data_IF_219053778327
#
_entry.id   IF_219053778327
#
_cell.length_a   1.000
_cell.length_b   1.000
_cell.length_c   1.000
_cell.angle_alpha   90.00
_cell.angle_beta   90.00
_cell.angle_gamma   90.00
#
_symmetry.space_group_name_H-M   'P 1'
#
loop_
_entity.id
_entity.type
_entity.pdbx_description
1 polymer ?
#
# COMPACT_ATOMS: atom_id res chain seq x y z
N UNK A 1 -13.42 -34.84 -35.30
CA UNK A 1 -12.36 -33.59 -35.30
C UNK A 1 -12.30 -32.89 -33.32
N UNK A 2 -11.10 -33.28 -32.44
CA UNK A 2 -10.56 -32.30 -31.76
C UNK A 2 -10.23 -31.63 -31.73
N UNK A 3 -10.85 -30.43 -31.63
CA UNK A 3 -10.00 -28.80 -32.26
C UNK A 3 -9.64 -28.56 -31.09
N UNK A 4 -8.95 -28.61 -30.58
CA UNK A 4 -7.48 -28.21 -29.45
C UNK A 4 -8.13 -26.60 -29.66
N UNK A 5 -8.36 -26.71 -28.34
CA UNK A 5 -8.49 -25.21 -27.72
C UNK A 5 -7.33 -24.16 -27.62
N UNK A 6 -7.45 -23.31 -28.30
CA UNK A 6 -6.43 -22.15 -29.31
C UNK A 6 -5.93 -21.51 -27.62
N UNK A 7 -6.34 -21.44 -27.04
CA UNK A 7 -5.98 -20.89 -25.76
C UNK A 7 -6.18 -21.96 -24.58
N UNK A 8 -5.70 -22.63 -24.51
CA UNK A 8 -5.86 -24.22 -23.43
C UNK A 8 -5.01 -23.45 -22.71
N UNK A 9 -3.73 -23.23 -22.83
CA UNK A 9 -2.45 -22.42 -22.31
C UNK A 9 -2.19 -21.31 -21.17
N UNK A 10 -3.31 -20.84 -22.32
CA UNK A 10 -3.52 -19.30 -21.60
C UNK A 10 -4.67 -19.09 -20.30
N UNK A 11 -5.52 -19.85 -20.86
CA UNK A 11 -6.85 -20.15 -19.37
C UNK A 11 -5.95 -21.23 -18.40
N UNK A 12 -5.38 -22.11 -18.40
CA UNK A 12 -4.05 -22.70 -17.44
C UNK A 12 -3.51 -21.27 -16.70
N UNK A 13 -2.69 -20.45 -17.34
CA UNK A 13 -2.23 -19.53 -16.63
C UNK A 13 -2.98 -18.34 -15.90
N UNK A 14 -4.33 -18.02 -16.56
CA UNK A 14 -5.24 -16.83 -15.98
C UNK A 14 -5.49 -17.69 -14.67
N UNK A 15 -5.67 -18.36 -14.83
CA UNK A 15 -5.96 -19.78 -13.61
C UNK A 15 -5.22 -19.86 -12.42
N UNK A 16 -4.15 -20.53 -13.10
CA UNK A 16 -2.87 -19.88 -11.95
C UNK A 16 -2.93 -18.88 -11.54
N UNK A 17 -2.61 -17.66 -11.72
CA UNK A 17 -2.54 -15.88 -11.51
C UNK A 17 -3.70 -15.53 -10.96
N UNK A 18 -4.43 -15.90 -11.04
CA UNK A 18 -5.77 -16.03 -10.41
C UNK A 18 -5.93 -16.13 -8.94
N UNK A 19 -5.46 -17.98 -8.88
CA UNK A 19 -5.62 -18.10 -7.91
C UNK A 19 -4.53 -17.71 -6.79
N UNK A 20 -3.18 -17.64 -7.42
CA UNK A 20 -2.19 -17.55 -6.53
C UNK A 20 -2.51 -15.80 -6.21
N UNK A 21 -2.96 -15.03 -6.43
CA UNK A 21 -3.21 -13.10 -6.58
C UNK A 21 -4.51 -13.32 -5.35
N UNK A 22 -4.97 -14.85 -4.53
CA UNK A 22 -6.62 -14.72 -4.11
C UNK A 22 -7.70 -14.49 -4.84
N UNK A 23 -7.90 -14.14 -5.81
CA UNK A 23 -9.01 -13.49 -6.90
C UNK A 23 -8.91 -11.58 -6.02
N UNK A 24 -7.44 -11.19 -6.05
CA UNK A 24 -7.00 -9.97 -5.96
C UNK A 24 -7.51 -9.20 -7.23
N UNK A 25 -6.71 -10.20 -8.48
CA UNK A 25 -6.80 -9.75 -9.84
C UNK A 25 -7.57 -9.49 -10.60
N UNK A 26 -8.34 -8.34 -11.35
CA UNK A 26 -9.24 -8.57 -12.08
C UNK A 26 -8.12 -8.61 -13.38
N UNK A 27 -8.96 -8.57 -14.95
CA UNK A 27 -8.47 -8.76 -16.05
C UNK A 27 -7.38 -8.05 -16.54
N UNK A 28 -7.45 -6.71 -16.17
CA UNK A 28 -6.03 -6.02 -16.80
C UNK A 28 -4.92 -6.16 -15.60
N UNK A 29 -5.07 -6.91 -14.42
CA UNK A 29 -3.65 -6.90 -13.91
C UNK A 29 -3.10 -8.32 -14.55
N UNK A 30 -4.13 -9.06 -14.58
CA UNK A 30 -3.86 -10.88 -15.29
C UNK A 30 -3.16 -10.53 -16.75
N UNK A 31 -3.60 -9.38 -17.31
CA UNK A 31 -3.06 -8.90 -18.99
C UNK A 31 -1.68 -8.81 -18.51
N UNK A 32 -1.46 -7.82 -17.65
CA UNK A 32 0.23 -7.41 -17.64
C UNK A 32 0.81 -8.60 -16.83
N UNK A 33 0.46 -9.05 -16.14
CA UNK A 33 1.10 -10.43 -15.35
C UNK A 33 1.09 -11.60 -16.55
N UNK A 34 0.46 -11.94 -17.66
CA UNK A 34 0.49 -12.84 -18.77
C UNK A 34 1.61 -12.07 -19.50
N UNK A 35 1.73 -10.55 -19.23
CA UNK A 35 2.95 -10.27 -20.67
C UNK A 35 4.34 -10.26 -19.72
N UNK A 36 4.60 -10.02 -18.66
CA UNK A 36 5.41 -10.09 -17.49
C UNK A 36 5.50 -12.13 -17.71
N UNK A 37 4.87 -12.92 -18.21
CA UNK A 37 5.12 -14.01 -18.18
C UNK A 37 5.20 -14.32 -20.14
N UNK A 38 5.41 -13.83 -20.98
CA UNK A 38 5.85 -13.81 -22.19
C UNK A 38 4.57 -14.27 -23.19
N UNK A 39 3.09 -14.03 -22.23
CA UNK A 39 1.88 -14.35 -22.86
C UNK A 39 1.68 -13.04 -23.41
N UNK A 40 1.47 -12.77 -24.55
CA UNK A 40 1.15 -11.56 -25.40
C UNK A 40 -0.52 -11.72 -26.12
N UNK A 41 -1.02 -11.34 -25.00
CA UNK A 41 -2.93 -11.36 -25.30
C UNK A 41 -3.45 -10.22 -24.89
N UNK A 42 -4.39 -9.58 -25.85
CA UNK A 42 -5.43 -8.37 -25.58
C UNK A 42 -6.07 -8.42 -24.48
N UNK A 43 -6.08 -7.28 -23.33
CA UNK A 43 -7.19 -7.71 -22.50
C UNK A 43 -8.52 -7.50 -22.77
N UNK A 44 -8.87 -7.05 -23.71
CA UNK A 44 -10.47 -7.85 -24.05
C UNK A 44 -10.15 -9.73 -24.52
N UNK A 45 -9.25 -10.07 -24.69
CA UNK A 45 -8.68 -11.56 -24.92
C UNK A 45 -9.34 -12.24 -23.12
N UNK A 46 -8.76 -11.16 -22.95
CA UNK A 46 -8.33 -12.27 -21.04
C UNK A 46 -9.45 -11.67 -20.73
N UNK A 47 -10.12 -10.61 -20.61
CA UNK A 47 -11.62 -10.60 -20.09
C UNK A 47 -12.47 -11.48 -20.13
N UNK A 48 -12.62 -12.15 -21.61
CA UNK A 48 -13.61 -13.22 -22.27
C UNK A 48 -13.44 -14.52 -22.04
N UNK A 49 -11.93 -14.59 -21.71
CA UNK A 49 -11.51 -15.80 -21.26
C UNK A 49 -11.59 -16.00 -19.75
N UNK A 50 -11.64 -15.12 -18.86
CA UNK A 50 -12.19 -14.87 -17.51
C UNK A 50 -13.01 -15.15 -17.32
N UNK A 51 -14.33 -14.60 -17.75
CA UNK A 51 -15.46 -15.14 -18.03
C UNK A 51 -16.11 -16.40 -18.54
N UNK A 52 -15.51 -17.12 -19.58
CA UNK A 52 -15.37 -18.33 -19.41
C UNK A 52 -14.81 -19.20 -18.76
N UNK A 53 -14.11 -18.98 -18.22
CA UNK A 53 -13.65 -19.88 -16.71
C UNK A 53 -14.36 -19.37 -15.46
N UNK A 54 -15.46 -18.49 -15.34
CA UNK A 54 -16.07 -17.92 -14.23
C UNK A 54 -15.59 -17.15 -13.15
N UNK A 55 -14.38 -16.89 -13.84
CA UNK A 55 -13.42 -15.90 -12.40
C UNK A 55 -13.33 -14.31 -12.44
N UNK A 56 -14.20 -13.81 -11.34
CA UNK A 56 -14.04 -12.64 -11.25
C UNK A 56 -13.85 -11.85 -10.37
N UNK A 57 -13.08 -10.95 -10.62
CA UNK A 57 -12.46 -10.06 -9.48
C UNK A 57 -13.07 -9.74 -7.92
N UNK A 58 -12.54 -10.09 -6.82
CA UNK A 58 -13.23 -10.09 -5.74
C UNK A 58 -13.29 -9.33 -4.62
N UNK A 59 -12.31 -7.86 -5.28
CA UNK A 59 -12.26 -6.96 -4.57
C UNK A 59 -13.56 -5.81 -4.67
N UNK A 60 -14.25 -5.21 -3.72
CA UNK A 60 -15.44 -4.51 -3.67
C UNK A 60 -14.66 -3.21 -3.22
N UNK A 61 -15.07 -2.11 -4.27
CA UNK A 61 -15.09 -0.91 -3.91
C UNK A 61 -16.30 -0.09 -3.39
N UNK A 62 -15.94 0.61 -1.63
CA UNK A 62 -16.52 1.11 -0.98
C UNK A 62 -16.08 2.74 -0.92
N UNK A 63 -17.43 3.48 -0.32
CA UNK A 63 -16.95 5.24 -0.37
C UNK A 63 -16.56 5.57 1.25
N UNK A 64 -15.72 6.73 1.02
CA UNK A 64 -15.05 7.08 2.22
C UNK A 64 -15.90 8.04 3.07
N UNK A 65 -15.69 8.12 4.29
CA UNK A 65 -16.00 9.36 4.82
C UNK A 65 -15.37 9.71 6.17
N UNK A 66 -15.13 11.17 6.14
CA UNK A 66 -14.00 11.74 7.07
C UNK A 66 -14.27 11.77 8.54
N UNK A 67 -13.20 11.57 9.79
CA UNK A 67 -13.15 12.16 10.85
C UNK A 67 -12.48 13.62 11.37
N UNK A 68 -12.91 14.44 12.80
CA UNK A 68 -12.60 15.60 12.99
C UNK A 68 -12.28 15.15 14.45
N UNK A 69 -10.68 16.09 14.49
CA UNK A 69 -10.05 16.17 15.97
C UNK A 69 -9.32 16.80 16.08
N UNK A 70 -8.67 17.35 16.86
CA UNK A 70 -7.48 18.64 17.54
C UNK A 70 -6.91 18.18 18.76
N UNK A 71 -5.49 18.49 18.79
CA UNK A 71 -4.30 19.37 19.46
C UNK A 71 -2.86 19.30 19.46
N UNK A 72 -1.86 20.15 19.07
CA UNK A 72 -1.09 19.96 19.05
C UNK A 72 -0.04 20.92 18.14
N UNK A 73 0.75 21.04 17.69
CA UNK A 73 1.74 21.54 17.05
C UNK A 73 1.65 21.21 15.75
N UNK A 74 1.12 21.67 14.59
CA UNK A 74 1.13 21.14 13.44
C UNK A 74 1.87 22.28 12.25
N UNK A 75 2.42 21.30 11.49
CA UNK A 75 3.42 21.74 10.21
C UNK A 75 2.77 21.71 9.15
N UNK A 76 3.75 22.73 8.35
CA UNK A 76 2.79 23.50 7.40
C UNK A 76 2.75 22.20 6.01
N UNK A 77 1.93 21.93 5.23
CA UNK A 77 1.79 21.22 4.20
C UNK A 77 2.59 22.08 2.75
N UNK A 78 3.72 21.03 3.31
CA UNK A 78 4.71 21.09 2.11
C UNK A 78 4.35 20.21 0.81
N UNK A 79 3.92 19.45 0.84
CA UNK A 79 3.47 17.95 -0.66
C UNK A 79 2.36 19.00 -1.11
N UNK A 80 1.19 19.83 -0.55
CA UNK A 80 0.40 20.73 -1.61
C UNK A 80 -0.30 19.71 -2.66
N UNK A 81 -0.54 18.60 -2.47
CA UNK A 81 -0.53 17.53 -3.75
C UNK A 81 -0.01 17.36 -4.27
N UNK A 82 0.90 17.66 -4.69
CA UNK A 82 2.32 17.21 -5.24
C UNK A 82 2.48 15.54 -4.70
N UNK A 83 2.05 14.54 -4.87
CA UNK A 83 2.31 13.34 -4.58
C UNK A 83 3.16 12.82 -5.61
N UNK A 84 3.60 13.42 -6.64
CA UNK A 84 5.10 12.96 -7.54
C UNK A 84 6.33 12.84 -6.97
N UNK A 85 7.14 11.94 -7.09
CA UNK A 85 8.39 11.44 -6.62
C UNK A 85 9.37 11.15 -7.55
N UNK A 86 10.09 11.96 -8.40
CA UNK A 86 11.00 11.40 -9.36
C UNK A 86 12.39 9.86 -8.61
N UNK A 87 12.79 9.77 -7.76
CA UNK A 87 13.45 9.65 -7.09
C UNK A 87 12.89 8.91 -5.42
N UNK A 88 13.36 7.53 -5.18
CA UNK A 88 13.27 7.05 -3.78
C UNK A 88 13.26 7.91 -2.55
N UNK A 89 13.18 7.77 -1.88
CA UNK A 89 13.75 8.70 -0.74
C UNK A 89 13.16 10.50 -0.58
N UNK A 90 12.39 10.83 -1.58
CA UNK A 90 12.06 12.05 -1.56
C UNK A 90 10.95 12.67 -1.00
N UNK A 91 9.63 11.61 -0.73
CA UNK A 91 8.77 12.12 -0.09
C UNK A 91 8.47 10.74 0.40
N UNK A 92 7.44 11.01 1.66
CA UNK A 92 7.51 9.68 2.33
C UNK A 92 6.10 10.16 2.58
N UNK A 93 5.13 9.15 3.23
CA UNK A 93 3.30 9.26 3.31
C UNK A 93 3.38 8.64 4.61
N UNK A 94 2.39 9.50 5.39
CA UNK A 94 2.50 7.80 6.81
C UNK A 94 0.89 8.40 7.43
N UNK A 95 -0.02 7.26 7.84
CA UNK A 95 -0.87 7.39 8.59
C UNK A 95 -1.25 6.66 9.33
N UNK A 96 -2.34 6.29 10.46
CA UNK A 96 -2.62 5.22 11.63
C UNK A 96 -4.06 4.44 10.69
N UNK A 97 -4.02 3.27 10.51
CA UNK A 97 -5.45 3.00 10.12
C UNK A 97 -5.63 1.90 11.99
N UNK A 98 -6.91 1.73 11.73
CA UNK A 98 -7.58 1.25 12.99
C UNK A 98 -8.75 -0.47 12.53
N UNK A 99 -8.30 -1.71 12.71
CA UNK A 99 -9.14 -2.67 12.44
C UNK A 99 -9.66 -3.01 13.92
N UNK A 100 -11.31 -3.58 13.47
CA UNK A 100 -11.80 -4.02 14.65
C UNK A 100 -12.53 -5.20 14.16
N UNK A 101 -12.26 -6.56 15.18
CA UNK A 101 -12.88 -7.91 14.55
C UNK A 101 -12.68 -8.19 16.40
N UNK A 102 -13.41 -9.54 15.96
CA UNK A 102 -14.15 -10.07 17.57
C UNK A 102 -13.41 -8.95 18.50
N UNK A 103 -14.50 -7.81 19.06
CA UNK A 103 -14.29 -6.99 19.86
C UNK A 103 -12.91 -6.08 20.59
N UNK A 104 -11.90 -6.74 19.23
CA UNK A 104 -10.59 -6.14 19.56
C UNK A 104 -10.30 -5.40 18.66
N UNK A 105 -9.39 -4.83 19.26
CA UNK A 105 -8.40 -3.39 18.19
C UNK A 105 -7.28 -3.83 17.84
N UNK A 106 -6.85 -3.31 16.39
CA UNK A 106 -5.55 -3.78 15.83
C UNK A 106 -5.37 -2.44 15.22
N UNK A 107 -4.13 -1.93 15.67
CA UNK A 107 -3.29 -0.37 14.82
C UNK A 107 -2.29 -1.22 13.95
N UNK A 108 -2.30 0.09 12.69
CA UNK A 108 -1.65 -0.27 11.57
C UNK A 108 -1.08 0.53 11.67
N UNK A 109 0.62 1.24 11.65
CA UNK A 109 1.48 2.61 11.02
C UNK A 109 2.33 2.24 10.30
N UNK A 110 1.75 2.39 8.82
CA UNK A 110 3.12 1.98 7.57
C UNK A 110 3.80 3.63 7.29
N UNK A 111 4.63 3.79 6.50
CA UNK A 111 5.20 4.61 5.87
C UNK A 111 5.57 4.19 4.23
N UNK A 112 5.06 4.60 3.17
CA UNK A 112 4.99 4.48 1.50
C UNK A 112 6.24 5.48 1.26
N UNK A 113 6.51 4.82 0.24
CA UNK A 113 7.74 6.34 -0.42
C UNK A 113 6.63 6.56 -1.58
N UNK A 114 6.61 7.90 -2.24
CA UNK A 114 5.41 8.33 -3.14
C UNK A 114 6.25 7.98 -4.89
N UNK A 115 7.51 7.60 -5.03
CA UNK A 115 8.05 7.48 -5.89
C UNK A 115 7.75 5.95 -6.48
N UNK A 116 7.94 4.84 -5.17
CA UNK A 116 8.26 3.34 -5.63
C UNK A 116 6.41 2.61 -5.10
N UNK A 117 5.93 3.43 -4.52
CA UNK A 117 4.57 3.51 -3.53
C UNK A 117 4.86 2.03 -2.74
N UNK A 118 6.86 1.77 -2.42
CA UNK A 118 6.99 1.09 -1.49
C UNK A 118 7.00 1.43 0.11
N UNK A 119 6.09 -0.26 0.69
CA UNK A 119 6.39 0.06 1.73
C UNK A 119 8.04 -0.17 2.50
N UNK A 120 8.07 0.84 2.94
CA UNK A 120 9.50 1.65 3.82
C UNK A 120 9.49 0.69 5.09
N UNK A 121 8.78 1.47 5.87
CA UNK A 121 8.54 0.62 7.14
C UNK A 121 6.57 0.24 7.82
N UNK A 122 6.82 -0.12 8.95
CA UNK A 122 5.41 -0.11 9.25
C UNK A 122 5.54 -1.06 11.09
N UNK A 123 4.90 -0.96 11.60
CA UNK A 123 4.51 -1.58 12.95
C UNK A 123 2.87 -1.54 13.01
N UNK A 124 2.63 -2.61 13.96
CA UNK A 124 1.61 -2.92 14.10
C UNK A 124 1.21 -3.12 15.86
N UNK A 125 0.11 -2.78 16.43
CA UNK A 125 -0.27 -2.34 17.53
C UNK A 125 -1.49 -2.62 18.22
N UNK A 126 -1.55 -3.32 19.44
CA UNK A 126 -3.07 -3.54 19.64
C UNK A 126 -3.72 -2.12 20.53
N UNK A 127 -2.68 -1.27 20.31
CA UNK A 127 -3.40 0.28 21.14
C UNK A 127 -2.57 1.47 19.87
N UNK A 128 -2.68 2.33 20.28
CA UNK A 128 -2.67 3.84 19.69
C UNK A 128 -1.75 4.69 19.97
N UNK A 129 -0.75 4.03 20.56
CA UNK A 129 0.36 4.79 21.44
C UNK A 129 1.18 5.34 20.59
N UNK A 130 2.09 6.33 21.40
CA UNK A 130 3.02 7.35 20.63
C UNK A 130 4.43 5.94 20.34
N UNK A 131 4.37 5.18 20.94
CA UNK A 131 5.63 4.35 20.54
C UNK A 131 5.14 3.46 19.55
N UNK A 132 4.11 3.17 18.88
CA UNK A 132 4.04 2.78 17.45
C UNK A 132 4.36 3.53 16.55
N UNK A 133 4.38 4.49 15.90
CA UNK A 133 4.36 5.88 15.32
C UNK A 133 6.40 5.66 15.51
N UNK A 134 7.18 5.61 16.40
CA UNK A 134 7.74 6.25 17.08
C UNK A 134 9.11 4.56 16.59
N UNK A 135 8.63 3.60 17.02
CA UNK A 135 9.44 2.47 16.67
C UNK A 135 9.10 2.36 14.94
N UNK A 136 8.13 2.60 14.62
CA UNK A 136 8.00 2.74 12.87
C UNK A 136 9.08 3.49 12.14
N UNK A 137 9.02 4.87 12.81
CA UNK A 137 10.40 5.80 12.28
C UNK A 137 11.39 5.00 12.27
N UNK A 138 11.71 4.69 13.52
CA UNK A 138 13.51 3.86 14.17
C UNK A 138 13.49 3.02 12.58
N UNK A 139 12.64 1.99 12.37
CA UNK A 139 13.01 0.84 11.43
C UNK A 139 13.04 2.01 9.89
N UNK A 140 12.49 2.50 9.93
CA UNK A 140 12.76 3.75 8.53
C UNK A 140 13.85 4.17 8.29
N UNK A 141 14.17 4.89 9.36
CA UNK A 141 15.49 5.52 9.88
C UNK A 141 16.77 4.92 9.63
N UNK A 142 16.50 4.07 9.69
CA UNK A 142 18.14 2.77 9.12
C UNK A 142 18.04 2.47 8.09
N UNK A 143 17.65 2.60 7.23
CA UNK A 143 17.20 2.76 5.83
C UNK A 143 17.48 3.71 4.44
N UNK A 144 17.73 4.58 5.44
CA UNK A 144 18.19 6.22 4.51
C UNK A 144 19.37 6.51 6.00
N UNK A 145 20.14 7.55 5.24
CA UNK A 145 21.39 8.42 5.69
C UNK A 145 20.90 9.57 6.84
N UNK A 146 21.85 10.19 7.94
CA UNK A 146 21.57 11.33 8.25
C UNK A 146 21.39 12.53 7.08
N UNK A 147 20.73 13.89 7.80
CA UNK A 147 20.72 14.70 6.61
C UNK A 147 19.84 14.74 5.71
N UNK A 148 19.24 13.71 5.60
CA UNK A 148 17.87 13.66 3.64
C UNK A 148 17.41 14.87 3.63
N UNK A 149 17.30 15.22 2.75
CA UNK A 149 16.18 16.74 2.48
C UNK A 149 14.53 15.72 2.52
N UNK A 150 14.38 14.77 2.54
CA UNK A 150 13.13 14.08 2.69
C UNK A 150 11.83 14.95 3.48
N UNK A 151 10.80 14.67 2.63
CA UNK A 151 9.56 15.56 2.94
C UNK A 151 8.68 13.77 3.74
N UNK A 152 8.52 13.71 5.02
CA UNK A 152 7.33 12.78 5.82
C UNK A 152 6.03 13.56 5.78
N UNK A 153 5.27 13.36 5.29
CA UNK A 153 3.77 13.89 5.09
C UNK A 153 2.88 13.14 5.83
N UNK A 154 2.19 13.49 6.82
CA UNK A 154 1.19 12.88 7.69
C UNK A 154 -0.34 13.45 7.53
N UNK A 155 -1.40 13.59 8.53
CA UNK A 155 -2.41 13.95 8.94
C UNK A 155 -2.21 14.67 10.09
N UNK A 156 -3.24 15.23 10.55
CA UNK A 156 -3.20 15.95 11.69
C UNK A 156 -3.46 15.19 13.11
N UNK A 157 -2.88 13.98 12.66
CA UNK A 157 -3.28 13.02 14.49
C UNK A 157 -2.40 13.54 14.94
N UNK A 158 -2.73 13.22 16.55
CA UNK A 158 -2.18 13.81 17.87
C UNK A 158 -0.85 13.08 17.74
N UNK A 159 -0.55 11.75 17.33
CA UNK A 159 0.71 11.19 17.32
C UNK A 159 1.77 11.86 16.51
N UNK A 160 1.35 12.58 15.62
CA UNK A 160 2.53 13.51 14.26
C UNK A 160 2.56 14.67 15.05
N UNK A 161 1.80 15.61 16.12
CA UNK A 161 1.99 16.62 16.62
C UNK A 161 2.82 16.44 17.67
N UNK A 162 3.00 15.15 18.57
CA UNK A 162 4.24 15.20 19.25
C UNK A 162 5.50 15.86 19.41
N UNK A 163 5.16 16.43 20.22
CA UNK A 163 7.13 16.84 20.28
C UNK A 163 8.25 16.09 20.28
N UNK A 164 8.59 14.51 20.53
CA UNK A 164 9.42 13.36 20.27
C UNK A 164 9.16 12.85 18.92
N UNK A 165 8.05 13.13 18.61
CA UNK A 165 8.28 12.43 16.67
C UNK A 165 8.51 13.71 16.21
N UNK A 166 8.24 15.00 16.29
CA UNK A 166 8.72 15.87 15.47
C UNK A 166 10.26 16.04 15.84
N UNK A 167 10.68 15.93 17.14
CA UNK A 167 12.57 15.73 17.73
C UNK A 167 13.35 14.56 16.44
N UNK A 168 12.50 13.39 16.42
CA UNK A 168 12.91 12.65 15.90
C UNK A 168 13.46 12.81 13.90
N UNK A 169 12.39 13.47 13.74
CA UNK A 169 12.44 13.82 12.26
C UNK A 169 13.44 14.57 11.86
N UNK A 170 13.56 15.48 12.98
CA UNK A 170 14.85 16.81 13.02
C UNK A 170 15.93 16.47 12.94
N UNK A 171 16.21 15.28 14.01
CA UNK A 171 17.50 14.73 14.23
C UNK A 171 18.23 13.90 12.92
N UNK A 172 17.36 13.53 12.15
CA UNK A 172 17.45 12.59 11.26
C UNK A 172 17.15 13.64 9.63
N UNK A 173 16.87 15.08 10.10
CA UNK A 173 16.87 16.22 8.84
C UNK A 173 15.85 16.00 7.74
N UNK A 174 14.84 15.30 8.33
CA UNK A 174 13.62 15.10 7.36
C UNK A 174 12.76 16.42 7.84
N UNK A 175 11.93 16.91 6.85
CA UNK A 175 11.02 18.15 6.85
C UNK A 175 9.64 17.48 7.21
N UNK A 176 9.14 17.32 7.95
CA UNK A 176 7.68 17.15 8.75
C UNK A 176 6.57 18.46 7.61
N UNK A 177 5.91 17.52 7.47
CA UNK A 177 4.40 18.31 6.10
C UNK A 177 3.22 17.30 6.90
N UNK A 178 1.89 18.29 7.08
CA UNK A 178 0.92 17.78 7.47
C UNK A 178 -0.32 18.67 6.64
N UNK A 179 -1.46 17.63 6.15
CA UNK A 179 -2.69 17.82 5.59
C UNK A 179 -3.29 18.72 6.47
N UNK A 180 -3.86 20.13 5.31
CA UNK A 180 -5.01 20.79 5.78
C UNK A 180 -5.73 20.29 6.76
N UNK A 181 -6.20 21.24 7.57
CA UNK A 181 -7.99 20.41 8.64
C UNK A 181 -8.49 20.22 7.85
N UNK A 182 -9.34 19.10 8.05
CA UNK A 182 -10.39 18.56 7.60
C UNK A 182 -10.34 18.37 5.77
N UNK A 183 -9.10 18.37 5.57
CA UNK A 183 -8.61 18.07 3.78
C UNK A 183 -8.28 16.98 3.45
N UNK A 184 -9.36 15.56 3.38
CA UNK A 184 -8.55 14.74 3.12
C UNK A 184 -7.87 13.89 1.87
N UNK A 185 -8.23 14.89 0.73
CA UNK A 185 -7.62 15.03 -0.14
C UNK A 185 -5.92 14.91 -0.07
N UNK A 186 -5.37 15.68 0.82
CA UNK A 186 -4.05 15.88 1.06
C UNK A 186 -3.49 14.32 1.82
N UNK A 187 -3.94 13.81 1.70
CA UNK A 187 -3.77 12.05 2.39
C UNK A 187 -4.13 11.31 1.24
N UNK A 188 -4.81 11.73 0.37
CA UNK A 188 -4.86 10.41 -0.62
C UNK A 188 -4.50 9.26 -1.24
N UNK A 189 -3.57 9.51 -0.48
CA UNK A 189 -2.36 8.36 -1.00
C UNK A 189 -2.49 6.99 0.06
N UNK A 190 -2.53 7.62 1.27
CA UNK A 190 -2.56 6.52 2.77
C UNK A 190 -3.90 6.51 2.32
N UNK A 191 -5.15 6.69 2.27
CA UNK A 191 -6.94 6.63 1.91
C UNK A 191 -6.34 5.51 0.85
N UNK A 192 -5.92 5.71 0.18
CA UNK A 192 -6.10 4.26 -0.77
C UNK A 192 -5.20 3.35 -0.30
N UNK A 193 -4.00 3.34 -0.46
CA UNK A 193 -3.66 2.51 0.43
C UNK A 193 -4.24 1.38 1.55
N UNK A 194 -4.57 2.50 2.61
CA UNK A 194 -5.68 1.45 3.42
C UNK A 194 -7.21 0.99 2.77
N UNK A 195 -7.93 1.85 2.18
CA UNK A 195 -8.52 1.29 0.87
C UNK A 195 -8.43 -0.04 0.32
N UNK A 196 -7.46 -0.02 0.09
CA UNK A 196 -6.79 -1.24 -0.77
C UNK A 196 -6.57 -2.56 -0.12
N UNK A 197 -5.92 -2.40 0.92
CA UNK A 197 -5.75 -3.52 1.82
C UNK A 197 -7.06 -3.41 2.86
N UNK A 198 -7.83 -2.77 2.86
CA UNK A 198 -9.35 -3.38 3.48
C UNK A 198 -9.97 -4.36 2.37
N UNK A 199 -9.99 -3.72 1.32
CA UNK A 199 -10.53 -4.49 0.11
C UNK A 199 -10.00 -5.78 -0.36
N UNK A 200 -8.91 -5.85 -0.40
CA UNK A 200 -7.81 -6.77 -0.95
C UNK A 200 -7.63 -7.88 0.50
N UNK A 201 -7.61 -7.61 1.44
CA UNK A 201 -7.70 -8.60 2.69
C UNK A 201 -8.89 -8.95 3.68
N UNK A 202 -9.24 -7.62 4.04
CA UNK A 202 -10.22 -7.86 5.50
C UNK A 202 -11.36 -8.07 4.65
N UNK A 203 -11.83 -7.52 3.63
CA UNK A 203 -13.45 -8.14 3.09
C UNK A 203 -13.74 -9.43 2.30
N UNK A 204 -12.47 -9.46 1.66
CA UNK A 204 -12.33 -11.29 0.99
C UNK A 204 -12.33 -12.47 1.69
N UNK A 205 -11.98 -12.47 2.96
CA UNK A 205 -11.88 -13.68 3.49
C UNK A 205 -12.44 -13.63 4.90
N UNK A 206 -12.55 -14.89 5.84
CA UNK A 206 -13.15 -14.81 7.02
C UNK A 206 -11.85 -14.88 7.89
N UNK A 207 -11.65 -14.45 9.28
CA UNK A 207 -10.93 -15.05 9.91
C UNK A 207 -11.06 -15.12 11.46
N UNK A 208 -10.37 -16.39 11.91
CA UNK A 208 -11.09 -16.70 12.97
C UNK A 208 -10.54 -16.62 13.93
N UNK A 209 -9.77 -15.44 14.66
CA UNK A 209 -9.03 -14.74 15.85
C UNK A 209 -8.55 -13.21 15.13
N UNK A 210 -8.57 -12.64 16.14
CA UNK A 210 -7.17 -11.36 16.07
C UNK A 210 -5.48 -11.73 15.78
N UNK A 211 -5.68 -13.25 16.14
CA UNK A 211 -3.64 -13.24 15.83
C UNK A 211 -3.96 -13.97 14.63
N UNK A 212 -4.80 -14.67 14.05
CA UNK A 212 -5.08 -14.89 12.50
C UNK A 212 -5.17 -13.87 11.89
N UNK A 213 -5.94 -13.01 11.89
CA UNK A 213 -6.27 -11.55 11.39
C UNK A 213 -4.53 -10.92 11.09
N UNK A 214 -3.79 -10.93 11.93
CA UNK A 214 -2.39 -10.39 12.34
C UNK A 214 -1.49 -10.84 11.35
N UNK A 215 -1.56 -12.71 11.37
CA UNK A 215 -0.79 -13.21 10.44
C UNK A 215 -0.91 -12.92 9.27
N UNK A 216 -2.19 -13.03 8.36
CA UNK A 216 -2.34 -12.65 7.50
C UNK A 216 -2.51 -10.75 6.60
N UNK A 217 -2.74 -10.42 7.79
CA UNK A 217 -2.10 -8.67 7.88
C UNK A 217 -0.72 -8.64 7.20
N UNK A 218 0.63 -9.03 8.24
CA UNK A 218 1.80 -9.11 7.86
C UNK A 218 2.07 -10.11 6.37
N UNK A 219 1.66 -11.00 6.25
CA UNK A 219 1.36 -11.54 5.09
C UNK A 219 1.25 -10.97 3.98
N UNK A 220 0.27 -10.17 4.03
CA UNK A 220 -0.25 -9.07 2.62
C UNK A 220 0.56 -7.80 2.43
N UNK A 221 1.31 -7.26 3.64
CA UNK A 221 2.08 -6.05 3.74
C UNK A 221 3.18 -6.99 2.50
N UNK A 222 3.59 -7.81 3.12
CA UNK A 222 4.68 -8.80 2.10
C UNK A 222 4.17 -8.96 0.82
N UNK A 223 3.47 -9.16 0.04
CA UNK A 223 2.33 -9.72 -1.07
C UNK A 223 2.08 -8.33 -1.33
N UNK A 224 2.11 -7.45 -0.22
CA UNK A 224 1.72 -5.63 -1.53
C UNK A 224 2.90 -5.39 -1.92
N UNK A 225 4.23 -5.18 -1.14
CA UNK A 225 5.64 -4.76 -1.32
C UNK A 225 6.48 -5.63 -2.44
N UNK A 226 6.29 -6.87 -2.18
CA UNK A 226 7.10 -7.75 -3.17
C UNK A 226 6.68 -8.80 -4.14
N UNK A 227 5.20 -8.43 -4.20
CA UNK A 227 4.45 -9.69 -5.30
C UNK A 227 3.52 -8.78 -6.08
N UNK A 228 2.67 -7.95 -5.46
CA UNK A 228 1.65 -7.31 -5.81
C UNK A 228 2.26 -6.11 -6.77
N UNK A 229 1.64 -6.70 -8.22
CA UNK A 229 2.06 -5.38 -9.34
C UNK A 229 0.99 -4.81 -9.25
N UNK A 230 1.57 -3.36 -10.19
CA UNK A 230 1.13 -2.10 -10.34
C UNK A 230 1.10 -1.66 -11.58
N UNK A 231 0.42 -1.48 -12.04
CA UNK A 231 0.34 -0.62 -13.72
C UNK A 231 1.03 0.72 -13.59
N UNK A 232 1.01 1.32 -12.70
CA UNK A 232 1.60 2.95 -12.23
C UNK A 232 3.25 2.64 -12.46
N UNK A 233 3.69 1.52 -11.91
CA UNK A 233 5.28 0.80 -11.82
C UNK A 233 5.16 0.13 -13.02
N UNK A 234 4.84 0.42 -14.12
CA UNK A 234 5.22 -0.82 -15.52
C UNK A 234 4.84 -1.77 -14.94
N UNK A 235 4.14 -2.85 -14.10
CA UNK A 235 3.89 -3.98 -14.07
C UNK A 235 4.47 -4.50 -13.17
N UNK A 236 5.28 -3.80 -12.14
CA UNK A 236 6.52 -4.18 -11.27
C UNK A 236 5.75 -4.16 -10.30
N UNK A 237 6.50 -4.93 -8.70
CA UNK A 237 5.92 -5.06 -7.66
C UNK A 237 6.41 -3.30 -6.93
N UNK A 238 6.24 -3.01 -5.74
CA UNK A 238 6.78 -1.98 -5.56
C UNK A 238 8.27 -1.94 -5.17
N UNK A 239 8.63 -3.20 -4.14
CA UNK A 239 10.43 -3.37 -3.71
C UNK A 239 11.04 -3.40 -5.52
N UNK A 240 10.70 -4.27 -6.44
CA UNK A 240 11.51 -4.37 -7.32
C UNK A 240 11.61 -3.29 -8.44
N UNK A 241 10.49 -2.04 -8.21
CA UNK A 241 10.50 -1.24 -8.70
C UNK A 241 11.96 0.20 -8.14
N UNK A 242 11.82 -0.12 -6.82
CA UNK A 242 12.63 0.75 -6.21
C UNK A 242 14.03 0.46 -6.15
N UNK A 243 14.15 -1.21 -6.23
CA UNK A 243 15.43 -1.66 -6.54
C UNK A 243 16.37 -0.77 -7.94
N UNK A 244 15.44 -0.73 -8.99
CA UNK A 244 15.43 -0.35 -10.17
C UNK A 244 15.65 1.08 -9.92
N UNK A 245 15.17 1.89 -9.41
CA UNK A 245 14.93 2.97 -9.37
C UNK A 245 16.17 3.63 -8.82
N UNK A 246 16.77 2.36 -7.32
CA UNK A 246 17.86 3.07 -7.20
C UNK A 246 19.18 2.86 -7.84
N UNK A 247 18.90 1.97 -8.55
CA UNK A 247 20.32 0.92 -9.07
C UNK A 247 20.65 2.38 -10.51
N UNK A 248 19.76 3.00 -10.74
CA UNK A 248 19.65 4.13 -12.06
C UNK A 248 20.19 5.87 -11.22
N UNK A 249 20.16 5.91 -10.45
CA UNK A 249 20.13 7.06 -9.39
C UNK A 249 21.63 7.26 -8.98
#
# INVERSE_FOLDING_TARGET
>A
MNCTDKYEAAKAEITAIYHENKGRYGYRRITTELHNRNFSLNHKTVQRLMKELGLVCRVRMKKYCSYKGEVGKIAPNLLNRDFHAEKPNQKWVTDVTEFSLFGEKLYLSPILDLCSSDLVSYTISDRPVLNMVTTMLDKAFEKIPDGTNLILHSDQGWQYQHKRYQRMLRKKGIRQSMSRKGNCLDNAVMENFFGLLKSELLYLQEFESMEHFKQELIEYLDYYNNRRIKAKLKGLPPAIHRLQALSVA
#
